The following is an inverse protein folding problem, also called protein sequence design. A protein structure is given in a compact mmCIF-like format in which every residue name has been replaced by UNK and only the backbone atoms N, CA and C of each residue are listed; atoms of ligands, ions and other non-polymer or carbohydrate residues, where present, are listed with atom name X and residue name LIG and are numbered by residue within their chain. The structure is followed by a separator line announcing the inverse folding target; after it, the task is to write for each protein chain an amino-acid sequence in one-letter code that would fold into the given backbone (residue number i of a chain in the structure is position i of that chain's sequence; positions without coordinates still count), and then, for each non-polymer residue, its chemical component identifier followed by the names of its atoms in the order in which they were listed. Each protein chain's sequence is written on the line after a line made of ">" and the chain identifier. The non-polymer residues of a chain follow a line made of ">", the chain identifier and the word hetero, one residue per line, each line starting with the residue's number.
data_IF_450309620281
#
_entry.id   IF_450309620281
#
_cell.length_a   1.000
_cell.length_b   1.000
_cell.length_c   1.000
_cell.angle_alpha   90.00
_cell.angle_beta   90.00
_cell.angle_gamma   90.00
#
_symmetry.space_group_name_H-M   'P 1'
#
loop_
_entity.id
_entity.type
_entity.pdbx_description
1 polymer ?
#
# COMPACT_ATOMS: atom_id res chain seq x y z
N UNK A 1 10.45 -20.60 -5.61
CA UNK A 1 9.25 -20.70 -6.37
C UNK A 1 8.59 -19.97 -5.55
N UNK A 2 7.78 -18.91 -5.90
CA UNK A 2 6.50 -18.44 -4.86
C UNK A 2 5.28 -18.88 -5.28
N UNK A 3 4.72 -19.29 -4.44
CA UNK A 3 3.60 -19.95 -4.38
C UNK A 3 2.49 -18.87 -3.60
N UNK A 4 1.81 -18.46 -4.74
CA UNK A 4 0.46 -17.49 -4.23
C UNK A 4 -0.63 -18.68 -4.39
N UNK A 5 -1.36 -18.36 -2.90
CA UNK A 5 -2.27 -19.17 -2.03
C UNK A 5 -3.71 -18.63 -1.63
N UNK A 6 -4.05 -17.33 -2.68
CA UNK A 6 -5.20 -16.02 -2.33
C UNK A 6 -5.10 -15.10 -2.79
N UNK A 7 -6.41 -15.00 -3.48
CA UNK A 7 -6.68 -13.74 -3.86
C UNK A 7 -8.07 -13.43 -3.66
N UNK A 8 -7.83 -11.56 -3.07
CA UNK A 8 -9.07 -11.05 -2.92
C UNK A 8 -9.23 -9.62 -3.82
N UNK A 9 -9.96 -9.46 -4.12
CA UNK A 9 -10.47 -8.31 -4.47
C UNK A 9 -11.11 -7.14 -3.95
N UNK A 10 -10.73 -5.85 -3.79
CA UNK A 10 -11.50 -4.94 -2.73
C UNK A 10 -11.89 -3.85 -4.11
N UNK A 11 -12.86 -3.39 -4.27
CA UNK A 11 -13.30 -2.50 -4.97
C UNK A 11 -14.30 -1.42 -4.24
N UNK A 12 -14.85 -0.33 -5.16
CA UNK A 12 -15.53 0.82 -5.12
C UNK A 12 -14.45 1.34 -3.89
N UNK A 13 -13.68 1.78 -4.09
CA UNK A 13 -12.82 2.96 -3.17
C UNK A 13 -13.53 4.22 -2.93
N UNK A 14 -13.51 5.08 -2.04
CA UNK A 14 -14.46 6.51 -2.30
C UNK A 14 -12.60 7.56 -1.61
N UNK A 15 -13.24 8.52 -2.45
CA UNK A 15 -12.41 9.76 -2.26
C UNK A 15 -12.30 9.99 -0.37
N UNK A 16 -13.22 10.33 0.07
CA UNK A 16 -13.53 11.01 1.15
C UNK A 16 -13.45 9.99 2.27
N UNK A 17 -13.64 8.81 2.33
CA UNK A 17 -13.31 7.86 3.34
C UNK A 17 -11.93 7.84 3.25
N UNK A 18 -11.09 7.75 1.76
CA UNK A 18 -9.57 7.48 1.44
C UNK A 18 -9.16 8.84 2.49
N UNK A 19 -8.97 10.20 2.78
CA UNK A 19 -8.94 10.83 3.00
C UNK A 19 -9.35 11.09 4.43
N UNK A 20 -10.19 10.85 5.14
CA UNK A 20 -10.66 10.39 6.55
C UNK A 20 -9.83 9.60 7.26
N UNK A 21 -9.33 8.47 6.73
CA UNK A 21 -8.66 7.45 6.91
C UNK A 21 -7.13 7.91 6.76
N UNK A 22 -6.94 9.07 5.98
CA UNK A 22 -5.20 9.65 6.43
C UNK A 22 -5.20 10.23 7.64
N UNK A 23 -6.47 11.18 8.18
CA UNK A 23 -7.13 12.16 8.97
C UNK A 23 -6.70 11.13 10.22
N UNK A 24 -7.55 9.86 9.97
CA UNK A 24 -7.48 9.36 11.38
C UNK A 24 -6.32 8.61 11.58
N UNK A 25 -5.00 8.14 10.75
CA UNK A 25 -4.25 7.87 10.62
C UNK A 25 -3.94 6.10 10.78
N UNK A 26 -5.15 5.56 9.87
CA UNK A 26 -5.82 3.99 9.52
C UNK A 26 -4.26 4.23 8.02
N UNK A 27 -4.43 5.63 7.34
CA UNK A 27 -3.63 5.55 5.96
C UNK A 27 -2.44 6.09 6.41
N UNK A 28 -0.98 5.51 6.04
CA UNK A 28 -0.27 6.36 6.12
C UNK A 28 0.80 7.10 4.82
N UNK A 29 1.15 7.96 4.92
CA UNK A 29 1.92 8.54 3.60
C UNK A 29 3.47 8.47 4.40
N UNK A 30 4.12 7.19 3.39
CA UNK A 30 4.96 6.84 3.68
C UNK A 30 6.38 7.06 2.48
N UNK A 31 7.17 7.65 3.43
CA UNK A 31 8.17 8.39 2.66
C UNK A 31 9.56 7.51 2.44
N UNK A 32 9.54 6.93 1.42
CA UNK A 32 10.33 5.90 0.86
C UNK A 32 11.60 6.41 0.04
N UNK A 33 12.29 6.97 0.84
CA UNK A 33 13.97 7.68 0.38
C UNK A 33 14.82 6.90 0.90
N UNK A 34 15.62 5.95 -0.09
CA UNK A 34 16.67 4.64 1.27
C UNK A 34 18.05 5.57 -0.63
N UNK A 35 18.77 3.89 -0.63
CA UNK A 35 20.33 4.12 -1.12
C UNK A 35 20.29 2.62 -1.70
N UNK A 36 20.54 2.53 -2.93
CA UNK A 36 20.77 1.33 -3.79
C UNK A 36 21.84 0.42 -2.77
N UNK A 37 21.61 -0.45 -2.73
CA UNK A 37 22.23 -1.47 -1.93
C UNK A 37 23.22 -2.30 -2.50
N UNK A 38 23.20 -2.57 -4.16
CA UNK A 38 24.11 -2.91 -5.20
C UNK A 38 24.24 -2.57 -5.74
N UNK A 39 25.07 -3.43 -7.08
CA UNK A 39 24.91 -2.14 -8.72
C UNK A 39 26.25 -0.70 -8.68
N UNK A 40 26.11 -0.41 -10.24
CA UNK A 40 26.92 0.44 -10.31
C UNK A 40 26.59 1.93 -9.97
N UNK A 41 25.30 1.92 -9.23
CA UNK A 41 24.82 2.90 -8.41
C UNK A 41 24.38 2.70 -6.54
N UNK A 42 25.30 1.53 -6.35
CA UNK A 42 26.07 1.50 -5.13
C UNK A 42 25.86 2.80 -3.92
N UNK A 43 25.43 2.99 -3.14
CA UNK A 43 25.02 4.07 -2.23
C UNK A 43 24.51 5.71 -2.75
N UNK A 44 24.06 5.38 -3.97
CA UNK A 44 23.63 6.47 -4.21
C UNK A 44 21.85 6.69 -3.41
N UNK A 45 21.26 7.74 -3.64
CA UNK A 45 20.02 8.18 -3.42
C UNK A 45 19.01 7.41 -4.12
N UNK A 46 18.29 6.81 -3.89
CA UNK A 46 17.10 5.76 -4.21
C UNK A 46 15.64 6.20 -3.49
N UNK A 47 15.13 6.99 -4.85
CA UNK A 47 13.59 7.29 -3.90
C UNK A 47 12.91 6.24 -4.66
N UNK A 48 12.18 5.22 -3.56
CA UNK A 48 11.00 4.31 -3.96
C UNK A 48 9.57 4.77 -4.61
N UNK A 49 9.58 6.18 -4.60
CA UNK A 49 8.42 6.33 -4.37
C UNK A 49 7.29 7.05 -3.07
N UNK A 50 6.99 7.89 -2.53
CA UNK A 50 6.30 7.83 -1.84
C UNK A 50 4.91 7.22 -1.76
N UNK A 51 4.05 6.42 -0.93
CA UNK A 51 3.00 5.91 -1.25
C UNK A 51 2.00 5.90 -0.15
N UNK A 52 0.62 5.64 -0.55
CA UNK A 52 0.06 5.20 0.72
C UNK A 52 0.01 4.07 1.49
N UNK A 53 -0.42 3.43 2.57
CA UNK A 53 0.18 2.66 3.12
C UNK A 53 -1.20 2.70 4.25
N UNK A 54 -1.63 1.26 4.43
CA UNK A 54 -2.96 0.71 4.90
C UNK A 54 -2.57 0.02 5.56
N UNK A 55 -3.00 -0.81 6.79
CA UNK A 55 -3.34 -2.22 7.56
C UNK A 55 -4.41 -3.25 6.94
N UNK A 56 -3.72 -3.90 6.54
CA UNK A 56 -4.79 -4.77 5.68
C UNK A 56 -6.12 -5.65 6.34
N UNK A 57 -6.38 -5.32 7.61
CA UNK A 57 -7.05 -5.33 8.71
C UNK A 57 -8.33 -4.40 8.48
N UNK A 58 -7.66 -3.27 7.73
CA UNK A 58 -8.57 -1.64 7.52
C UNK A 58 -8.92 -1.72 6.33
N UNK A 59 -8.34 -2.46 5.26
CA UNK A 59 -8.56 -2.10 3.80
C UNK A 59 -10.44 -2.22 3.41
N UNK A 60 -11.41 -2.96 4.13
CA UNK A 60 -12.83 -2.83 4.50
C UNK A 60 -13.08 -1.70 4.89
N UNK A 61 -12.78 -0.57 5.50
CA UNK A 61 -12.38 0.99 5.66
C UNK A 61 -12.91 1.68 4.72
N UNK A 62 -11.79 1.42 3.32
CA UNK A 62 -11.67 2.18 2.25
C UNK A 62 -12.13 1.88 1.49
N UNK A 63 -12.73 0.15 1.18
CA UNK A 63 -13.19 -0.28 -0.16
C UNK A 63 -14.86 -0.94 0.50
N UNK A 64 -16.03 -0.32 -0.16
CA UNK A 64 -17.26 -0.69 -0.17
C UNK A 64 -17.74 -2.56 -1.19
N UNK A 65 -16.73 -2.70 -1.66
CA UNK A 65 -17.30 -4.67 -2.12
C UNK A 65 -15.64 -5.43 -1.88
N UNK A 66 -15.95 -6.49 -1.21
CA UNK A 66 -14.64 -6.96 -0.79
C UNK A 66 -15.18 -8.75 -1.55
N UNK A 67 -14.06 -9.31 -2.23
CA UNK A 67 -14.68 -10.72 -2.97
C UNK A 67 -13.42 -11.07 -3.04
N UNK A 68 -14.02 -12.72 -2.39
CA UNK A 68 -12.56 -13.81 -2.33
C UNK A 68 -12.59 -14.48 -3.48
N UNK A 69 -11.62 -14.56 -3.89
CA UNK A 69 -11.49 -15.71 -5.01
C UNK A 69 -11.11 -16.90 -5.13
N UNK A 70 -11.75 -18.02 -4.94
CA UNK A 70 -11.05 -19.15 -4.86
C UNK A 70 -10.50 -19.79 -5.70
#
# INVERSE_FOLDING_TARGET
>A
MNFFNKAEIYANPNLSKFLSLIDSGHIMYDIRIGSYKSGKHFGKTHDHGSGFRILESNLRLLFERHINID
#
